data_IF_791655543742
#
_entry.id   IF_791655543742
#
_cell.length_a   1.000
_cell.length_b   1.000
_cell.length_c   1.000
_cell.angle_alpha   90.00
_cell.angle_beta   90.00
_cell.angle_gamma   90.00
#
_symmetry.space_group_name_H-M   'P 1'
#
loop_
_entity.id
_entity.type
_entity.pdbx_description
1 polymer ?
#
# COMPACT_ATOMS: atom_id res chain seq x y z
N UNK A 1 27.11 -56.65 -44.60
CA UNK A 1 26.38 -57.93 -44.90
C UNK A 1 24.99 -57.42 -44.33
N UNK A 2 23.88 -57.47 -44.98
CA UNK A 2 23.47 -56.61 -46.25
C UNK A 2 22.40 -56.05 -46.26
N UNK A 3 21.70 -54.94 -46.82
CA UNK A 3 20.47 -54.26 -47.21
C UNK A 3 19.65 -54.90 -47.75
N UNK A 4 18.43 -54.59 -46.86
CA UNK A 4 16.95 -54.88 -48.09
C UNK A 4 15.96 -53.82 -47.61
N UNK A 5 16.59 -52.81 -49.07
CA UNK A 5 15.18 -51.95 -49.69
C UNK A 5 13.26 -52.39 -49.29
N UNK A 6 13.03 -50.90 -48.83
CA UNK A 6 12.14 -50.05 -49.13
C UNK A 6 10.56 -50.39 -48.73
N UNK A 7 9.61 -49.42 -49.39
CA UNK A 7 9.60 -48.25 -49.25
C UNK A 7 7.81 -47.47 -48.51
N UNK A 8 7.33 -46.50 -49.09
CA UNK A 8 6.28 -45.31 -47.84
C UNK A 8 5.16 -45.25 -47.87
N UNK A 9 4.38 -44.52 -47.20
CA UNK A 9 3.14 -44.17 -47.35
C UNK A 9 2.40 -44.25 -46.63
N UNK A 10 0.97 -43.78 -46.03
CA UNK A 10 0.36 -42.25 -46.27
C UNK A 10 -0.77 -42.19 -44.85
N UNK A 11 -1.01 -40.44 -44.81
CA UNK A 11 -2.08 -40.84 -43.82
C UNK A 11 -3.20 -40.73 -44.15
N UNK A 12 -4.50 -41.34 -43.53
CA UNK A 12 -5.91 -40.96 -43.77
C UNK A 12 -6.57 -40.84 -42.78
N UNK A 13 -7.37 -39.98 -42.33
CA UNK A 13 -8.44 -39.51 -41.65
C UNK A 13 -10.15 -40.26 -41.73
N UNK A 14 -10.16 -40.92 -40.44
CA UNK A 14 -11.67 -41.27 -40.04
C UNK A 14 -12.47 -40.16 -40.20
N UNK A 15 -13.40 -39.72 -40.88
CA UNK A 15 -14.65 -39.42 -41.42
C UNK A 15 -15.77 -39.86 -40.38
N UNK A 16 -16.16 -38.62 -39.28
CA UNK A 16 -17.48 -38.85 -38.54
C UNK A 16 -18.67 -37.48 -38.94
N UNK A 17 -19.58 -37.71 -39.71
CA UNK A 17 -20.61 -36.51 -40.15
C UNK A 17 -21.27 -36.14 -38.67
N UNK A 18 -22.02 -34.80 -38.41
CA UNK A 18 -22.99 -34.47 -37.41
C UNK A 18 -23.49 -33.78 -38.25
N UNK A 19 -24.48 -33.57 -38.36
CA UNK A 19 -26.40 -33.26 -38.92
C UNK A 19 -26.32 -31.42 -38.81
N UNK A 20 -26.16 -30.66 -39.76
CA UNK A 20 -26.77 -29.45 -40.10
C UNK A 20 -28.21 -29.40 -39.56
N UNK A 21 -28.38 -28.28 -38.11
CA UNK A 21 -29.57 -27.91 -38.32
C UNK A 21 -29.72 -26.37 -38.17
N UNK A 22 -30.17 -25.91 -39.22
CA UNK A 22 -30.36 -24.32 -39.47
C UNK A 22 -30.68 -23.89 -37.98
N UNK A 23 -30.43 -22.86 -38.12
CA UNK A 23 -30.93 -21.67 -36.46
C UNK A 23 -30.28 -20.79 -36.62
N UNK A 24 -31.47 -19.78 -37.38
CA UNK A 24 -31.00 -18.11 -37.49
C UNK A 24 -30.31 -17.30 -36.55
N UNK A 25 -29.29 -17.61 -37.02
CA UNK A 25 -27.98 -16.33 -37.16
C UNK A 25 -29.00 -14.84 -36.47
N UNK A 26 -28.60 -14.39 -35.26
CA UNK A 26 -28.77 -13.16 -35.06
C UNK A 26 -27.84 -12.32 -35.35
N UNK A 27 -27.65 -11.05 -35.72
CA UNK A 27 -26.61 -10.81 -35.96
C UNK A 27 -25.49 -10.07 -35.06
N UNK A 28 -24.51 -10.35 -34.88
CA UNK A 28 -23.28 -10.03 -33.73
C UNK A 28 -24.19 -8.23 -33.00
N UNK A 29 -24.31 -8.52 -31.89
CA UNK A 29 -24.59 -7.16 -31.48
C UNK A 29 -22.92 -6.52 -31.18
N UNK A 30 -22.66 -5.39 -31.83
CA UNK A 30 -21.36 -4.50 -31.78
C UNK A 30 -21.15 -3.98 -30.47
N UNK A 31 -19.99 -4.76 -29.80
CA UNK A 31 -19.55 -4.33 -28.56
C UNK A 31 -19.16 -3.06 -29.01
N UNK A 32 -19.84 -2.25 -28.39
CA UNK A 32 -19.33 -0.88 -28.49
C UNK A 32 -17.65 -0.89 -27.15
N UNK A 33 -16.59 -1.03 -27.84
CA UNK A 33 -15.99 -0.62 -26.93
C UNK A 33 -15.58 0.99 -26.67
N UNK A 34 -16.33 0.90 -25.28
CA UNK A 34 -16.07 2.88 -24.76
C UNK A 34 -14.79 2.75 -24.38
N UNK A 35 -13.87 3.38 -25.09
CA UNK A 35 -12.66 4.14 -25.03
C UNK A 35 -12.34 4.38 -23.55
N UNK A 36 -11.55 3.78 -22.82
CA UNK A 36 -11.20 4.16 -21.14
C UNK A 36 -10.50 5.36 -21.41
N UNK A 37 -11.38 6.36 -20.89
CA UNK A 37 -10.41 7.49 -21.49
C UNK A 37 -9.86 7.09 -19.99
N UNK A 38 -8.18 7.06 -19.77
CA UNK A 38 -7.41 7.52 -18.61
C UNK A 38 -7.62 8.69 -18.24
N UNK A 39 -8.84 9.03 -17.29
CA UNK A 39 -8.49 10.14 -16.44
C UNK A 39 -6.57 10.60 -16.33
N UNK A 40 -6.36 11.92 -16.97
CA UNK A 40 -4.88 12.36 -16.50
C UNK A 40 -5.00 12.30 -14.99
N UNK A 41 -3.93 11.63 -14.35
CA UNK A 41 -3.86 11.78 -13.13
C UNK A 41 -3.98 13.39 -12.56
N UNK A 42 -4.74 14.00 -11.64
CA UNK A 42 -4.41 15.22 -10.88
C UNK A 42 -3.01 15.09 -9.66
N UNK A 43 -2.99 16.36 -9.77
CA UNK A 43 -1.47 16.32 -9.24
C UNK A 43 -1.90 16.38 -7.72
N UNK A 44 -0.96 15.88 -6.92
CA UNK A 44 -1.19 15.57 -5.52
C UNK A 44 -1.23 17.28 -4.81
N UNK A 45 -2.51 17.36 -3.59
CA UNK A 45 -2.58 17.97 -3.22
C UNK A 45 -1.66 17.97 -1.96
N UNK A 46 -1.02 19.75 -1.29
CA UNK A 46 -0.61 19.46 -0.14
C UNK A 46 -1.46 19.40 0.67
N UNK A 47 -1.56 18.36 1.64
CA UNK A 47 -2.04 18.34 2.83
C UNK A 47 -2.59 19.19 4.27
N UNK A 48 -0.88 20.04 4.42
CA UNK A 48 -1.09 21.05 5.61
C UNK A 48 -0.20 21.75 4.69
N UNK A 49 -0.53 23.15 5.11
CA UNK A 49 0.86 24.48 5.18
C UNK A 49 1.71 24.20 5.78
N UNK A 50 3.01 23.82 5.24
CA UNK A 50 4.21 24.54 5.74
C UNK A 50 4.83 25.17 6.69
N UNK A 51 4.30 26.25 6.98
CA UNK A 51 3.81 27.33 8.22
C UNK A 51 3.06 26.00 9.91
N UNK A 52 2.52 24.83 9.75
CA UNK A 52 1.47 24.46 10.58
C UNK A 52 2.59 23.31 10.74
N UNK A 53 3.60 22.99 10.01
CA UNK A 53 4.79 21.90 10.76
C UNK A 53 5.61 22.87 11.83
N UNK A 54 4.86 22.76 13.16
CA UNK A 54 5.87 23.08 14.09
C UNK A 54 6.91 21.92 14.58
N UNK A 55 7.83 22.12 14.95
CA UNK A 55 8.72 21.32 15.86
C UNK A 55 8.36 21.40 17.72
N UNK A 56 7.44 21.09 17.33
CA UNK A 56 6.89 21.60 19.03
C UNK A 56 8.33 20.98 20.18
N UNK A 57 8.81 21.41 20.98
CA UNK A 57 9.68 20.86 22.01
C UNK A 57 8.82 19.82 22.92
N UNK A 58 9.53 18.77 22.96
CA UNK A 58 9.17 17.48 23.89
C UNK A 58 8.01 18.18 25.44
N UNK A 59 6.98 17.81 25.94
CA UNK A 59 6.29 18.52 26.74
C UNK A 59 7.20 18.04 28.35
N UNK A 60 7.62 19.17 28.96
CA UNK A 60 8.82 19.34 30.40
C UNK A 60 8.13 18.04 30.80
N UNK A 61 8.49 17.14 31.04
CA UNK A 61 8.09 15.81 31.90
C UNK A 61 9.08 15.61 33.09
N UNK A 62 10.53 15.88 32.59
CA UNK A 62 11.30 16.43 34.15
C UNK A 62 12.47 17.72 34.37
N UNK A 63 12.63 16.82 35.18
CA UNK A 63 14.13 18.48 35.64
C UNK A 63 14.93 19.30 34.82
N UNK A 64 15.84 18.42 34.05
CA UNK A 64 16.77 18.49 33.32
C UNK A 64 16.75 17.92 31.98
N UNK A 65 16.60 18.89 30.72
CA UNK A 65 16.50 18.39 29.48
C UNK A 65 18.36 18.02 28.76
N UNK A 66 17.98 16.55 28.03
CA UNK A 66 19.31 16.38 27.77
C UNK A 66 19.04 16.37 26.34
N UNK A 67 19.54 17.07 25.98
CA UNK A 67 19.72 17.67 24.40
C UNK A 67 20.40 16.52 23.61
N UNK A 68 20.89 15.54 23.56
CA UNK A 68 21.42 14.31 22.52
C UNK A 68 20.20 13.38 23.24
N UNK A 69 19.84 13.34 23.66
CA UNK A 69 18.54 12.09 23.62
C UNK A 69 17.15 12.76 23.44
N UNK A 70 17.08 14.04 23.07
CA UNK A 70 15.85 15.19 22.88
C UNK A 70 14.87 14.79 24.05
N UNK A 71 15.04 14.32 25.17
CA UNK A 71 14.21 14.25 26.43
C UNK A 71 14.62 14.54 27.75
N UNK A 72 13.41 14.78 28.50
CA UNK A 72 13.64 14.83 29.36
C UNK A 72 14.19 13.82 30.83
N UNK A 73 15.18 14.26 31.72
CA UNK A 73 15.68 13.28 33.05
C UNK A 73 15.11 13.80 33.96
N UNK A 74 14.86 12.74 35.18
CA UNK A 74 14.56 12.98 36.40
C UNK A 74 12.81 12.88 36.44
N UNK A 75 12.12 12.78 35.45
CA UNK A 75 10.77 12.78 35.04
C UNK A 75 10.46 11.53 35.44
N UNK A 76 8.91 11.33 36.03
CA UNK A 76 7.82 10.59 36.20
C UNK A 76 8.36 9.10 35.01
N UNK A 77 7.95 7.98 35.18
CA UNK A 77 8.63 7.24 33.83
C UNK A 77 6.89 6.66 33.47
N UNK A 78 6.64 8.55 32.81
CA UNK A 78 4.94 7.73 32.49
C UNK A 78 5.26 6.88 31.07
N UNK A 79 4.17 5.46 31.70
CA UNK A 79 4.30 4.82 30.68
C UNK A 79 4.21 5.61 29.11
N UNK A 80 4.78 5.13 27.90
CA UNK A 80 5.05 5.70 26.63
C UNK A 80 3.65 5.35 25.58
N UNK A 81 3.05 4.52 26.35
CA UNK A 81 1.60 3.95 25.59
C UNK A 81 0.42 4.91 25.74
N UNK A 82 0.91 5.46 27.89
CA UNK A 82 -0.64 6.15 28.03
C UNK A 82 0.01 7.83 27.30
N UNK A 83 0.71 7.82 27.02
CA UNK A 83 1.36 9.29 26.95
C UNK A 83 0.87 9.56 25.20
N UNK A 84 0.11 9.11 24.23
CA UNK A 84 0.23 8.83 23.21
C UNK A 84 -0.81 9.88 23.05
N UNK A 85 -1.10 11.36 21.39
CA UNK A 85 -2.01 11.92 21.29
C UNK A 85 -2.79 11.75 20.26
N UNK A 86 -3.97 12.37 20.15
CA UNK A 86 -4.29 12.49 18.96
C UNK A 86 -3.35 12.80 17.47
N UNK A 87 -3.22 12.22 16.21
CA UNK A 87 -2.55 12.98 15.25
C UNK A 87 -3.38 13.87 14.59
N UNK A 88 -2.32 14.74 14.66
CA UNK A 88 -2.38 16.25 13.55
C UNK A 88 -3.16 16.37 12.54
N UNK A 89 -3.11 15.10 11.72
CA UNK A 89 -4.25 15.18 10.60
C UNK A 89 -4.13 13.38 10.43
N UNK A 90 -5.39 13.60 9.39
CA UNK A 90 -5.56 12.09 8.59
C UNK A 90 -5.51 12.39 7.32
N UNK A 91 -4.91 11.35 6.60
CA UNK A 91 -4.66 11.45 5.34
C UNK A 91 -5.97 11.00 4.18
N UNK A 92 -6.50 11.99 3.51
CA UNK A 92 -7.80 11.28 2.56
C UNK A 92 -7.35 10.48 1.46
N UNK A 93 -7.38 9.34 1.51
CA UNK A 93 -6.64 8.87 -0.16
C UNK A 93 -7.33 9.28 -1.29
N UNK A 94 -8.59 9.33 -1.15
CA UNK A 94 -9.42 10.04 -2.19
C UNK A 94 -9.10 11.20 -2.95
N UNK A 95 -9.03 12.11 -1.68
CA UNK A 95 -8.69 13.77 -2.33
C UNK A 95 -6.76 14.17 -2.32
N UNK A 96 -6.09 13.58 -1.62
CA UNK A 96 -4.87 13.64 -1.28
C UNK A 96 -3.90 13.09 -2.12
N UNK A 97 -4.03 11.47 -3.01
CA UNK A 97 -3.93 11.23 -3.86
C UNK A 97 -3.59 11.53 -5.16
N UNK A 98 -1.93 11.63 -5.61
CA UNK A 98 -2.10 12.25 -6.46
C UNK A 98 -0.51 11.99 -7.72
N UNK A 99 -0.02 13.08 -8.74
CA UNK A 99 1.40 12.47 -8.93
C UNK A 99 2.24 13.30 -8.50
N UNK A 100 3.51 13.16 -8.27
CA UNK A 100 4.27 13.69 -7.73
C UNK A 100 5.10 14.06 -8.37
N UNK A 101 6.58 14.70 -8.08
CA UNK A 101 8.10 14.31 -8.73
C UNK A 101 8.52 13.06 -8.94
N UNK A 102 8.49 12.40 -7.71
CA UNK A 102 8.62 10.82 -7.81
C UNK A 102 8.15 9.88 -8.67
N UNK A 103 6.78 10.28 -8.91
CA UNK A 103 6.29 9.61 -10.45
C UNK A 103 7.32 9.47 -11.64
N UNK A 104 8.42 10.04 -12.10
CA UNK A 104 8.99 10.37 -12.67
C UNK A 104 10.23 8.95 -12.63
N UNK A 105 10.68 8.96 -11.47
CA UNK A 105 11.63 8.06 -10.92
C UNK A 105 11.23 6.39 -10.56
N UNK A 106 11.60 5.78 -11.42
CA UNK A 106 11.11 4.55 -10.95
C UNK A 106 12.05 4.11 -9.84
N UNK A 107 11.44 3.31 -8.87
CA UNK A 107 11.95 2.98 -7.37
C UNK A 107 11.66 3.84 -6.68
N UNK A 108 10.91 5.05 -6.48
CA UNK A 108 10.89 5.76 -5.52
C UNK A 108 9.59 5.02 -4.52
N UNK A 109 10.26 5.52 -3.06
CA UNK A 109 9.45 5.24 -1.92
C UNK A 109 8.12 5.77 -1.54
N UNK A 110 6.89 5.69 -0.93
CA UNK A 110 6.19 5.98 -0.77
C UNK A 110 6.31 7.10 0.67
N UNK A 111 5.94 8.06 0.40
CA UNK A 111 5.58 9.27 1.28
C UNK A 111 5.09 8.77 2.81
N UNK A 112 6.56 9.19 3.77
CA UNK A 112 5.43 8.67 4.95
C UNK A 112 4.39 9.79 5.57
N UNK A 113 4.86 11.18 5.30
CA UNK A 113 4.20 12.18 5.79
C UNK A 113 2.38 12.11 5.31
N UNK A 114 2.57 11.92 3.80
CA UNK A 114 1.21 11.73 3.16
C UNK A 114 0.63 10.54 3.90
N UNK A 115 1.22 8.92 3.90
CA UNK A 115 0.36 8.50 4.86
C UNK A 115 0.09 9.14 6.28
N UNK A 116 0.94 9.60 6.59
CA UNK A 116 0.08 10.22 8.34
C UNK A 116 -0.75 11.47 8.06
N UNK A 117 -0.97 12.14 6.52
CA UNK A 117 -1.71 13.19 6.39
C UNK A 117 -1.44 15.17 6.68
N UNK A 118 -0.31 14.93 6.88
CA UNK A 118 0.82 16.24 7.44
C UNK A 118 2.05 16.32 6.10
N UNK A 119 1.72 16.34 4.76
CA UNK A 119 2.57 16.40 3.58
C UNK A 119 2.44 17.85 2.80
N UNK A 120 3.39 18.86 3.46
CA UNK A 120 3.22 20.09 3.16
C UNK A 120 4.05 19.97 1.58
N UNK A 121 4.19 19.00 0.99
CA UNK A 121 5.17 19.05 -0.38
C UNK A 121 4.45 19.38 -1.54
N UNK A 122 2.91 18.14 -1.34
CA UNK A 122 1.90 17.89 -2.36
C UNK A 122 3.03 17.19 -3.78
N UNK A 123 2.54 17.86 -5.10
CA UNK A 123 3.36 17.87 -6.53
C UNK A 123 4.57 17.57 -6.33
N UNK A 124 5.25 18.81 -5.14
CA UNK A 124 6.46 18.59 -5.49
C UNK A 124 7.44 17.73 -4.48
N UNK A 125 6.95 16.49 -3.87
CA UNK A 125 7.37 16.00 -3.47
C UNK A 125 8.27 14.59 -3.57
N UNK A 126 9.37 14.28 -3.52
CA UNK A 126 9.98 13.78 -3.68
C UNK A 126 9.60 12.13 -3.91
N UNK A 127 8.22 11.82 -2.72
CA UNK A 127 7.94 10.62 -2.64
C UNK A 127 6.78 10.57 -2.94
N UNK A 128 6.74 9.47 -3.39
CA UNK A 128 5.05 8.68 -4.26
C UNK A 128 3.72 8.98 -2.89
N UNK A 129 2.95 9.51 -3.76
CA UNK A 129 1.64 10.09 -2.60
C UNK A 129 0.45 8.99 -3.49
N UNK A 130 0.58 8.47 -3.53
CA UNK A 130 -1.23 7.42 -3.91
C UNK A 130 -0.34 5.69 -3.12
N UNK A 131 -1.64 4.99 -3.55
CA UNK A 131 -1.69 3.49 -2.63
C UNK A 131 -0.80 2.59 -3.65
N UNK A 132 -0.05 1.71 -2.64
CA UNK A 132 0.93 0.88 -3.60
C UNK A 132 -0.07 -0.11 -4.41
N UNK A 133 0.45 -0.45 -5.57
CA UNK A 133 -0.70 -1.00 -6.39
C UNK A 133 0.56 -2.46 -6.57
N UNK A 134 0.05 -3.05 -7.32
CA UNK A 134 0.59 -4.45 -7.94
C UNK A 134 2.44 -4.55 -8.36
N UNK A 135 2.43 -3.35 -9.64
CA UNK A 135 3.38 -3.21 -9.86
C UNK A 135 4.72 -2.69 -8.72
N UNK A 136 4.27 -2.16 -7.78
CA UNK A 136 5.44 -1.71 -6.46
C UNK A 136 6.01 -2.54 -5.69
N UNK A 137 7.27 -3.20 -6.31
CA UNK A 137 8.25 -4.04 -5.58
C UNK A 137 9.00 -3.61 -5.14
N UNK A 138 9.04 -4.00 -3.59
CA UNK A 138 10.59 -3.79 -2.76
C UNK A 138 11.60 -4.67 -2.86
N UNK A 139 12.77 -4.56 -2.46
CA UNK A 139 13.64 -5.00 -1.47
C UNK A 139 12.83 -5.46 -0.04
N UNK A 140 13.01 -6.79 0.42
CA UNK A 140 12.49 -7.57 1.60
C UNK A 140 13.24 -6.72 2.58
N UNK A 141 13.94 -6.23 2.52
CA UNK A 141 14.92 -5.88 3.53
C UNK A 141 14.76 -4.10 4.20
N UNK A 142 13.81 -3.87 3.33
CA UNK A 142 12.91 -2.65 3.46
C UNK A 142 11.55 -2.19 3.22
N UNK A 143 11.08 -1.07 3.79
CA UNK A 143 9.35 -1.15 3.64
C UNK A 143 9.57 -0.34 2.73
N UNK A 144 8.14 0.30 2.26
CA UNK A 144 7.43 0.61 1.29
C UNK A 144 7.80 2.50 1.39
N UNK A 145 8.53 2.98 2.88
CA UNK A 145 9.00 4.33 3.06
C UNK A 145 10.32 4.32 3.06
N UNK A 146 11.02 3.58 2.47
CA UNK A 146 12.56 3.60 2.56
C UNK A 146 13.22 3.55 3.40
N UNK A 147 12.34 2.98 4.63
CA UNK A 147 13.29 2.90 5.85
C UNK A 147 13.64 1.21 6.00
N UNK A 148 14.69 1.05 6.71
CA UNK A 148 15.17 -0.49 7.19
C UNK A 148 14.88 -1.41 7.67
N UNK A 149 14.43 -2.79 7.90
CA UNK A 149 13.97 -3.50 8.50
C UNK A 149 14.90 -4.21 9.56
N UNK A 150 13.94 -4.57 10.41
CA UNK A 150 15.39 -5.46 11.87
C UNK A 150 15.53 -7.12 11.23
N UNK A 151 16.55 -7.60 11.88
CA UNK A 151 16.69 -9.06 11.97
C UNK A 151 15.23 -9.75 12.51
N UNK A 152 15.21 -8.97 13.55
CA UNK A 152 14.29 -9.68 14.88
C UNK A 152 12.91 -8.51 15.08
N UNK A 153 11.67 -8.64 15.35
CA UNK A 153 10.63 -7.84 16.07
C UNK A 153 11.30 -7.44 17.37
N UNK A 154 10.80 -6.26 17.57
CA UNK A 154 11.19 -5.22 19.04
C UNK A 154 10.01 -6.22 19.72
N UNK A 155 10.66 -6.84 21.13
CA UNK A 155 9.93 -6.99 22.04
C UNK A 155 8.18 -6.90 21.84
N UNK A 156 7.97 -4.72 21.76
CA UNK A 156 6.90 -4.36 21.72
C UNK A 156 6.28 -4.42 20.40
N UNK A 157 6.40 -5.51 19.24
CA UNK A 157 6.08 -5.75 17.64
C UNK A 157 6.11 -4.34 17.35
N UNK A 158 6.50 -3.41 18.00
CA UNK A 158 6.74 -1.93 17.14
C UNK A 158 7.16 -1.81 15.63
N UNK A 159 7.34 -0.10 15.28
CA UNK A 159 8.49 -0.13 14.31
C UNK A 159 7.99 -0.87 12.98
N UNK A 160 9.27 -0.88 12.01
CA UNK A 160 9.58 -1.44 10.32
C UNK A 160 9.22 -2.72 10.84
N UNK A 161 9.12 -3.54 11.93
CA UNK A 161 8.78 -4.84 11.55
C UNK A 161 10.58 -6.00 11.42
N UNK A 162 10.41 -7.30 11.11
CA UNK A 162 11.37 -7.59 10.54
C UNK A 162 11.53 -8.19 9.37
N UNK A 163 12.70 -8.12 9.04
CA UNK A 163 12.87 -8.83 7.07
C UNK A 163 13.02 -10.45 6.97
N UNK A 164 13.19 -10.87 8.33
CA UNK A 164 13.09 -12.33 8.01
C UNK A 164 11.83 -13.03 8.21
N UNK A 165 10.35 -12.45 8.79
CA UNK A 165 9.25 -12.88 8.47
C UNK A 165 8.10 -12.18 7.77
N UNK A 166 7.74 -12.44 7.08
CA UNK A 166 6.47 -11.71 6.00
C UNK A 166 5.18 -11.53 6.80
N UNK A 167 5.01 -10.07 7.52
CA UNK A 167 3.50 -10.29 8.26
C UNK A 167 2.84 -9.45 7.59
N UNK A 168 1.39 -9.58 7.21
CA UNK A 168 0.45 -8.84 6.49
C UNK A 168 -0.92 -8.62 7.58
N UNK A 169 -0.48 -9.09 8.95
CA UNK A 169 -1.51 -8.85 9.74
C UNK A 169 -0.79 -7.68 11.13
N UNK A 170 -1.90 -6.77 11.21
CA UNK A 170 -1.41 -5.97 12.12
C UNK A 170 -2.42 -6.44 13.65
N UNK A 171 -1.76 -5.67 14.83
CA UNK A 171 -2.37 -5.58 16.06
C UNK A 171 -3.31 -4.25 15.76
N UNK A 172 -4.42 -4.59 16.04
CA UNK A 172 -5.19 -2.50 16.49
C UNK A 172 -5.63 -2.95 17.86
N UNK A 173 -4.85 -2.23 18.77
CA UNK A 173 -5.68 -2.30 20.18
C UNK A 173 -5.76 -0.47 20.69
N UNK A 174 -6.40 -1.00 21.93
CA UNK A 174 -7.16 0.29 22.67
C UNK A 174 -8.17 1.46 21.98
N UNK A 175 -9.07 0.71 20.63
CA UNK A 175 -9.80 0.42 20.82
C UNK A 175 -11.43 0.77 21.72
N UNK A 176 -12.29 1.76 21.87
CA UNK A 176 -13.17 2.19 22.87
C UNK A 176 -14.33 0.92 22.69
N UNK A 177 -14.73 0.32 22.83
CA UNK A 177 -15.56 -0.48 23.04
C UNK A 177 -17.29 -0.66 22.42
N UNK A 178 -17.52 -0.79 21.14
CA UNK A 178 -18.82 -0.09 21.34
C UNK A 178 -19.36 -1.54 19.97
N UNK A 179 -20.39 -1.39 19.64
CA UNK A 179 -21.44 -2.58 19.17
C UNK A 179 -20.63 -2.36 17.24
N UNK A 180 -20.46 -1.42 16.92
CA UNK A 180 -20.34 -1.38 15.70
C UNK A 180 -18.42 -1.10 15.40
N UNK A 181 -17.94 -1.67 16.34
CA UNK A 181 -15.95 -1.55 16.38
C UNK A 181 -15.99 -2.06 14.84
N UNK A 182 -16.53 -3.51 14.31
CA UNK A 182 -15.90 -4.15 13.52
C UNK A 182 -15.94 -3.49 12.46
N UNK A 183 -16.98 -2.73 11.94
CA UNK A 183 -17.60 -1.90 10.56
C UNK A 183 -16.67 -0.88 10.54
N UNK A 184 -16.76 -0.09 11.89
CA UNK A 184 -15.93 1.34 12.04
C UNK A 184 -14.25 0.69 11.45
N UNK A 185 -13.74 -0.12 12.13
CA UNK A 185 -12.43 -0.74 11.30
C UNK A 185 -12.29 -1.09 10.07
N UNK A 186 -13.06 -1.93 9.55
CA UNK A 186 -13.41 -2.46 8.07
C UNK A 186 -13.06 -1.12 6.87
N UNK A 187 -14.15 -0.16 7.72
CA UNK A 187 -14.61 1.19 7.06
C UNK A 187 -13.37 1.63 6.92
N UNK A 188 -12.61 2.22 7.55
CA UNK A 188 -11.15 2.58 8.06
C UNK A 188 -10.22 1.84 7.07
N UNK A 189 -9.95 0.80 7.34
CA UNK A 189 -9.12 0.18 6.62
C UNK A 189 -9.11 -0.48 4.92
N UNK A 190 -10.19 -0.58 4.47
CA UNK A 190 -10.81 -0.46 3.16
C UNK A 190 -10.24 0.70 2.52
N UNK A 191 -9.96 1.68 3.04
CA UNK A 191 -9.39 2.79 2.04
C UNK A 191 -7.78 2.79 1.67
N UNK A 192 -7.33 1.74 2.45
CA UNK A 192 -5.76 1.26 2.35
C UNK A 192 -5.52 0.40 1.13
N UNK A 193 -6.30 -0.42 1.27
CA UNK A 193 -6.15 -1.48 0.22
C UNK A 193 -7.27 -2.75 0.40
N UNK A 194 -7.04 -3.95 0.09
CA UNK A 194 -7.72 -5.15 0.29
C UNK A 194 -7.18 -5.81 1.37
N UNK A 195 -8.24 -5.68 2.57
CA UNK A 195 -8.35 -6.56 3.36
C UNK A 195 -9.00 -7.74 3.48
N UNK A 196 -8.34 -8.90 4.01
CA UNK A 196 -8.04 -10.55 3.80
C UNK A 196 -9.47 -11.25 4.78
N UNK A 197 -9.02 -10.39 6.15
CA UNK A 197 -9.67 -11.01 7.08
C UNK A 197 -9.57 -9.76 8.21
N UNK A 198 -10.77 -9.68 8.65
CA UNK A 198 -10.57 -8.59 10.40
C UNK A 198 -11.52 -9.88 11.25
N UNK A 199 -10.90 -9.59 12.48
CA UNK A 199 -11.31 -10.55 13.94
C UNK A 199 -11.41 -9.79 14.73
#
# INVERSE_FOLDING_TARGET
MSDNETPPQNVEATSTEVALTGGEVAPPAERKMKKIIRKKKRPARPQIDPSMMKSEPPPQTGTIFNIWYNKWSGGDREDKYLSKTAAAGRCNVALDTGYTKADKVPGSYFCLFFARGICPKGQECEYLHRLPGIHDHFNPNIDVFGRDKHSDYRDDMGGVGSFMRQNRTIYVGRIHVTDDIEEVVARHFAEWGQVERSK
#
